data_IF_201234834991
#
_entry.id   IF_201234834991
#
_cell.length_a   1.000
_cell.length_b   1.000
_cell.length_c   1.000
_cell.angle_alpha   90.00
_cell.angle_beta   90.00
_cell.angle_gamma   90.00
#
_symmetry.space_group_name_H-M   'P 1'
#
loop_
_entity.id
_entity.type
_entity.pdbx_description
1 polymer ?
#
# COMPACT_ATOMS: atom_id res chain seq x y z
N UNK A 1 -27.58 -19.04 -51.62
CA UNK A 1 -26.71 -17.77 -51.09
C UNK A 1 -26.82 -17.87 -50.13
N UNK A 2 -25.39 -17.95 -49.26
CA UNK A 2 -24.86 -18.39 -47.83
C UNK A 2 -25.65 -16.91 -47.65
N UNK A 3 -25.69 -16.57 -46.33
CA UNK A 3 -26.43 -15.30 -45.22
C UNK A 3 -24.48 -15.20 -44.91
N UNK A 4 -24.30 -14.05 -44.93
CA UNK A 4 -23.00 -12.87 -44.27
C UNK A 4 -22.41 -13.02 -43.19
N UNK A 5 -21.58 -13.35 -42.83
CA UNK A 5 -20.93 -13.19 -41.38
C UNK A 5 -20.73 -11.68 -41.38
N UNK A 6 -21.25 -11.41 -40.12
CA UNK A 6 -21.37 -10.05 -39.69
C UNK A 6 -19.31 -9.81 -39.28
N UNK A 7 -18.73 -9.41 -39.21
CA UNK A 7 -16.86 -9.10 -38.99
C UNK A 7 -17.86 -7.99 -37.95
N UNK A 8 -17.44 -8.88 -36.46
CA UNK A 8 -17.40 -8.40 -34.94
C UNK A 8 -16.21 -7.72 -34.85
N UNK A 9 -16.34 -6.36 -35.54
CA UNK A 9 -14.66 -5.08 -35.28
C UNK A 9 -15.32 -5.23 -33.83
N UNK A 10 -13.90 -5.44 -33.49
CA UNK A 10 -13.33 -4.93 -31.89
C UNK A 10 -13.68 -3.76 -31.39
N UNK A 11 -14.31 -3.35 -30.42
CA UNK A 11 -14.00 -1.81 -30.33
C UNK A 11 -12.60 -1.25 -30.23
N UNK A 12 -12.02 0.26 -30.48
CA UNK A 12 -10.71 0.46 -30.28
C UNK A 12 -10.95 0.49 -28.62
N UNK A 13 -9.23 0.35 -28.62
CA UNK A 13 -8.89 0.44 -27.28
C UNK A 13 -9.15 1.83 -26.72
N UNK A 14 -9.43 2.39 -25.36
CA UNK A 14 -9.99 3.59 -24.91
C UNK A 14 -8.61 4.27 -25.10
N UNK A 15 -8.62 5.75 -25.23
CA UNK A 15 -7.68 6.38 -25.28
C UNK A 15 -7.00 6.65 -24.32
N UNK A 16 -5.29 7.03 -24.49
CA UNK A 16 -4.75 7.02 -23.26
C UNK A 16 -4.89 8.07 -22.18
N UNK A 17 -4.83 7.71 -20.46
CA UNK A 17 -4.95 9.02 -20.18
C UNK A 17 -4.51 10.13 -20.08
N UNK A 18 -4.78 11.26 -20.25
CA UNK A 18 -3.84 12.57 -20.49
C UNK A 18 -2.65 12.35 -19.89
N UNK A 19 -1.67 13.27 -20.09
CA UNK A 19 -0.18 13.25 -19.22
C UNK A 19 -0.75 14.26 -17.83
N UNK A 20 -0.06 13.28 -16.76
CA UNK A 20 -0.66 13.23 -15.57
C UNK A 20 -0.02 14.62 -15.47
N UNK A 21 -0.40 15.69 -14.61
CA UNK A 21 0.51 16.41 -14.13
C UNK A 21 1.30 16.34 -13.15
N UNK A 22 3.12 16.46 -13.12
CA UNK A 22 3.86 15.76 -12.22
C UNK A 22 3.91 16.57 -11.01
N UNK A 23 3.02 17.27 -10.70
CA UNK A 23 2.65 17.92 -9.20
C UNK A 23 1.49 17.17 -8.77
N UNK A 24 0.34 15.85 -9.23
CA UNK A 24 -0.75 15.86 -8.46
C UNK A 24 -0.31 14.52 -8.00
N UNK A 25 0.50 14.34 -6.45
CA UNK A 25 0.62 13.46 -6.07
C UNK A 25 -0.27 12.63 -5.43
N UNK A 26 -1.21 12.30 -5.84
CA UNK A 26 -2.94 12.00 -5.68
C UNK A 26 -2.57 10.98 -4.92
N UNK A 27 -3.28 10.77 -3.47
CA UNK A 27 -3.39 9.80 -2.62
C UNK A 27 -4.10 8.27 -3.20
N UNK A 28 -3.34 7.16 -3.27
CA UNK A 28 -4.14 5.73 -3.62
C UNK A 28 -6.01 5.85 -3.62
N UNK A 29 -6.61 6.59 -2.73
CA UNK A 29 -8.20 6.98 -2.54
C UNK A 29 -8.22 7.42 -3.84
N UNK A 30 -7.75 8.72 -4.04
CA UNK A 30 -8.21 9.73 -5.05
C UNK A 30 -7.99 9.16 -6.52
N UNK A 31 -6.65 8.29 -6.34
CA UNK A 31 -6.29 7.69 -7.93
C UNK A 31 -7.07 6.22 -8.24
N UNK A 32 -8.14 6.00 -6.85
CA UNK A 32 -8.64 4.72 -6.79
C UNK A 32 -10.29 5.35 -7.75
N UNK A 33 -10.82 6.49 -7.11
CA UNK A 33 -11.77 6.98 -7.62
C UNK A 33 -12.04 7.55 -9.03
N UNK A 34 -11.01 7.45 -9.45
CA UNK A 34 -10.76 7.81 -11.51
C UNK A 34 -10.65 6.58 -11.84
N UNK A 35 -10.00 5.46 -11.21
CA UNK A 35 -10.31 4.10 -11.96
C UNK A 35 -11.01 2.96 -11.39
N UNK A 36 -12.44 2.88 -10.55
CA UNK A 36 -13.14 2.22 -10.21
C UNK A 36 -14.32 2.59 -11.02
N UNK A 37 -15.20 1.63 -11.85
CA UNK A 37 -16.58 1.86 -12.35
C UNK A 37 -17.22 3.01 -11.38
N UNK A 38 -18.52 3.81 -12.02
CA UNK A 38 -19.20 4.54 -11.16
C UNK A 38 -19.86 3.77 -10.19
N UNK A 39 -20.11 2.25 -10.65
CA UNK A 39 -21.06 1.52 -9.69
C UNK A 39 -20.36 1.59 -7.74
N UNK A 40 -19.15 1.81 -7.97
CA UNK A 40 -18.30 1.50 -6.72
C UNK A 40 -18.01 2.72 -5.84
N UNK A 41 -18.71 3.78 -6.36
CA UNK A 41 -18.50 5.25 -6.11
C UNK A 41 -19.15 6.14 -5.28
N UNK A 42 -19.74 5.19 -3.96
CA UNK A 42 -20.59 5.13 -3.24
C UNK A 42 -20.38 5.84 -1.94
N UNK A 43 -18.53 6.32 -1.44
CA UNK A 43 -18.87 6.70 -0.41
C UNK A 43 -18.09 7.81 -0.41
N UNK A 44 -18.51 9.41 0.29
CA UNK A 44 -17.51 10.62 0.21
C UNK A 44 -16.35 10.48 1.14
N UNK A 45 -14.92 10.61 0.79
CA UNK A 45 -14.27 10.42 1.75
C UNK A 45 -14.37 10.29 3.02
N UNK A 46 -14.30 9.69 3.90
CA UNK A 46 -14.58 8.84 5.33
C UNK A 46 -14.26 10.70 5.90
N UNK A 47 -14.20 11.00 6.83
CA UNK A 47 -13.71 12.43 7.25
C UNK A 47 -12.78 12.02 8.06
N UNK A 48 -11.44 12.41 8.19
CA UNK A 48 -10.48 11.70 8.90
C UNK A 48 -11.12 12.57 10.30
N UNK A 49 -10.90 11.96 11.53
CA UNK A 49 -11.22 12.43 12.78
C UNK A 49 -10.00 12.41 13.43
N UNK A 50 -10.56 13.95 13.10
CA UNK A 50 -9.19 15.05 13.69
C UNK A 50 -9.50 15.53 15.45
N UNK A 51 -10.34 14.66 16.00
CA UNK A 51 -10.36 14.28 17.66
C UNK A 51 -9.38 14.19 18.65
N UNK A 52 -8.86 13.33 17.79
CA UNK A 52 -7.69 12.07 18.41
C UNK A 52 -6.16 12.53 17.69
N UNK A 53 -5.44 12.63 18.25
CA UNK A 53 -3.93 13.39 17.65
C UNK A 53 -3.62 11.75 16.76
N UNK A 54 -2.60 11.78 15.83
CA UNK A 54 -2.25 10.77 14.88
C UNK A 54 -1.19 10.71 15.43
N UNK A 55 -0.43 9.03 15.83
CA UNK A 55 -0.03 8.32 16.76
C UNK A 55 1.52 8.62 16.51
N UNK A 56 2.44 9.22 16.94
CA UNK A 56 4.10 9.34 16.57
C UNK A 56 4.62 7.83 16.94
N UNK A 57 6.18 7.95 16.21
CA UNK A 57 6.71 5.83 16.66
C UNK A 57 6.85 5.72 15.16
N UNK A 58 7.60 4.29 14.90
CA UNK A 58 7.41 3.80 13.93
C UNK A 58 6.34 3.25 13.32
N UNK A 59 6.60 3.42 12.09
CA UNK A 59 5.47 3.10 10.82
C UNK A 59 6.03 1.83 10.11
N UNK A 60 5.20 0.91 9.30
CA UNK A 60 5.26 -0.02 8.87
C UNK A 60 4.51 0.76 7.51
N UNK A 61 5.31 0.89 6.38
CA UNK A 61 5.10 1.09 5.30
C UNK A 61 4.73 -0.58 4.39
N UNK A 62 4.04 -0.40 3.92
CA UNK A 62 4.03 -1.26 2.11
C UNK A 62 3.61 -0.46 1.06
N UNK A 63 3.54 -0.99 0.04
CA UNK A 63 2.68 -0.93 -1.44
C UNK A 63 3.62 0.94 -1.79
N UNK A 64 2.79 1.94 -1.66
CA UNK A 64 3.15 2.90 -2.85
C UNK A 64 4.34 4.05 -1.15
N UNK A 65 3.80 3.99 0.24
CA UNK A 65 4.33 4.32 0.94
C UNK A 65 6.18 3.92 1.33
N UNK A 66 6.27 2.63 0.48
CA UNK A 66 7.67 2.30 1.31
C UNK A 66 8.75 2.83 -0.21
N UNK A 67 8.16 4.00 -1.16
CA UNK A 67 9.14 4.64 -1.76
C UNK A 67 9.41 5.72 -0.64
N UNK A 68 11.06 6.05 -0.88
CA UNK A 68 11.40 7.48 0.26
C UNK A 68 10.99 8.45 -0.51
N UNK A 69 10.89 8.50 -1.63
CA UNK A 69 10.80 10.31 -2.73
C UNK A 69 9.11 10.29 -2.12
N UNK A 70 8.20 9.17 -2.21
CA UNK A 70 6.35 9.74 -2.28
C UNK A 70 6.94 10.39 -0.45
N UNK A 71 7.37 9.47 0.41
CA UNK A 71 7.37 10.12 1.78
C UNK A 71 8.03 11.42 1.96
N UNK A 72 9.68 11.15 1.71
CA UNK A 72 10.12 12.63 1.75
C UNK A 72 8.74 13.72 1.46
N UNK A 73 7.82 13.90 0.37
CA UNK A 73 7.08 14.95 -0.56
C UNK A 73 5.84 14.54 0.20
N UNK A 74 5.25 13.66 1.16
CA UNK A 74 4.27 13.97 1.86
C UNK A 74 4.37 14.47 3.43
N UNK A 75 5.98 14.02 3.92
CA UNK A 75 6.34 14.80 4.58
C UNK A 75 6.83 16.04 4.97
N UNK A 76 7.27 16.43 4.05
CA UNK A 76 7.93 17.42 3.33
C UNK A 76 9.17 17.66 4.01
N UNK A 77 10.11 16.30 3.82
CA UNK A 77 11.38 16.63 4.33
C UNK A 77 12.03 16.42 3.30
N UNK A 78 13.45 17.85 3.69
CA UNK A 78 14.00 18.48 2.75
C UNK A 78 15.24 17.01 2.45
N UNK A 79 15.20 15.54 2.69
CA UNK A 79 16.22 14.92 2.83
C UNK A 79 15.27 13.37 2.56
N UNK A 80 15.40 12.69 1.63
CA UNK A 80 14.93 11.15 1.66
C UNK A 80 15.32 10.29 3.04
N UNK A 81 14.20 10.14 3.46
CA UNK A 81 14.19 9.38 4.71
C UNK A 81 15.02 7.79 4.28
N UNK A 82 16.00 6.89 5.18
CA UNK A 82 16.41 5.80 5.29
C UNK A 82 15.24 4.83 6.09
N UNK A 83 15.12 4.39 5.17
CA UNK A 83 14.33 2.84 5.94
C UNK A 83 15.04 1.93 6.07
N UNK A 84 14.31 0.99 7.45
CA UNK A 84 14.80 -0.64 7.56
C UNK A 84 14.01 -1.24 6.85
N UNK A 85 13.87 -2.27 5.84
CA UNK A 85 13.46 -3.11 5.83
C UNK A 85 13.23 -3.74 7.20
N UNK A 86 11.46 -4.50 6.60
CA UNK A 86 10.65 -4.83 7.57
C UNK A 86 9.59 -5.80 6.84
N UNK A 87 8.96 -6.81 8.31
CA UNK A 87 7.91 -7.55 7.47
C UNK A 87 6.58 -7.27 8.92
N UNK A 88 5.73 -7.29 8.49
CA UNK A 88 4.40 -7.00 9.60
C UNK A 88 3.49 -8.55 9.33
N UNK A 89 3.06 -9.32 10.56
CA UNK A 89 2.21 -10.44 10.72
C UNK A 89 0.77 -9.92 11.07
N UNK A 90 -0.36 -11.07 10.89
CA UNK A 90 -1.01 -10.65 11.22
C UNK A 90 -2.27 -9.82 10.04
N UNK A 91 -1.70 -9.72 9.16
CA UNK A 91 -2.78 -8.71 8.11
C UNK A 91 -2.53 -9.66 6.68
N UNK A 92 -4.16 -9.67 6.14
CA UNK A 92 -4.34 -10.30 4.98
C UNK A 92 -3.79 -9.22 3.84
N UNK A 93 -2.79 -9.12 2.70
CA UNK A 93 -2.69 -8.18 1.76
C UNK A 93 -4.17 -8.49 0.64
N UNK A 94 -4.70 -7.68 0.03
CA UNK A 94 -5.97 -7.75 -0.82
C UNK A 94 -5.64 -6.22 -1.48
N UNK A 95 -6.03 -6.49 -2.74
CA UNK A 95 -5.90 -5.08 -3.67
C UNK A 95 -7.44 -4.10 -3.81
N UNK A 96 -7.52 -3.11 -3.26
CA UNK A 96 -7.99 -1.96 -3.74
C UNK A 96 -8.05 -1.52 -4.78
N UNK A 97 -8.79 -2.02 -5.86
CA UNK A 97 -8.39 -1.75 -7.43
C UNK A 97 -6.97 -2.02 -7.66
N UNK A 98 -6.16 -1.08 -7.82
CA UNK A 98 -4.88 -1.13 -8.02
C UNK A 98 -3.78 -1.23 -6.79
N UNK A 99 -3.97 -0.81 -6.01
CA UNK A 99 -3.49 -0.73 -4.92
C UNK A 99 -3.72 -1.27 -3.66
N UNK A 100 -2.36 -1.59 -2.96
CA UNK A 100 -2.18 -2.63 -2.15
C UNK A 100 -3.36 -2.86 -0.86
N UNK A 101 -4.10 -3.29 -0.48
CA UNK A 101 -4.89 -2.92 1.07
C UNK A 101 -4.95 -4.08 2.15
N UNK A 102 -4.10 -3.77 3.28
CA UNK A 102 -4.54 -4.65 4.19
C UNK A 102 -5.04 -4.66 5.41
N UNK A 103 -5.73 -5.96 5.50
CA UNK A 103 -7.04 -6.26 6.38
C UNK A 103 -6.47 -7.08 7.92
N UNK A 104 -7.24 -6.64 8.22
CA UNK A 104 -6.45 -7.47 9.78
C UNK A 104 -7.06 -8.76 9.42
N UNK A 105 -6.12 -9.92 10.08
CA UNK A 105 -6.57 -11.06 9.75
C UNK A 105 -7.86 -11.12 10.69
N UNK A 106 -7.88 -11.27 12.06
CA UNK A 106 -8.94 -11.24 12.96
C UNK A 106 -10.62 -10.97 12.47
N UNK A 107 -10.59 -10.29 11.28
CA UNK A 107 -11.88 -9.80 11.05
C UNK A 107 -12.56 -10.89 9.84
N UNK A 108 -12.04 -12.09 10.13
CA UNK A 108 -12.79 -13.07 9.57
C UNK A 108 -14.23 -13.76 10.33
N UNK A 109 -15.19 -12.90 10.39
CA UNK A 109 -16.40 -13.19 11.32
C UNK A 109 -16.75 -14.70 11.09
N UNK A 110 -16.63 -15.23 12.23
CA UNK A 110 -18.13 -16.56 13.01
C UNK A 110 -18.67 -17.26 12.13
N UNK A 111 -17.64 -17.85 10.64
CA UNK A 111 -18.12 -18.63 10.12
C UNK A 111 -17.35 -20.36 10.48
N UNK A 112 -17.54 -20.89 12.00
CA UNK A 112 -17.64 -21.73 12.13
C UNK A 112 -16.91 -22.89 10.90
N UNK A 113 -16.14 -23.75 10.96
CA UNK A 113 -15.33 -24.57 10.65
C UNK A 113 -14.83 -25.06 11.76
N UNK A 114 -15.52 -25.66 12.45
CA UNK A 114 -14.54 -27.09 13.60
C UNK A 114 -14.12 -27.61 12.90
N UNK A 115 -12.93 -28.27 12.50
CA UNK A 115 -12.29 -29.33 12.64
C UNK A 115 -10.86 -28.83 12.19
N UNK A 116 -9.92 -29.06 12.73
CA UNK A 116 -8.30 -28.64 13.24
C UNK A 116 -7.69 -28.79 12.21
N UNK A 117 -6.32 -28.12 11.84
CA UNK A 117 -5.44 -28.04 11.66
C UNK A 117 -4.42 -26.61 11.64
N UNK A 118 -3.22 -26.52 12.50
CA UNK A 118 -2.53 -25.30 12.49
C UNK A 118 -2.26 -25.02 11.46
N UNK A 119 -2.58 -23.60 10.89
CA UNK A 119 -2.46 -23.02 9.95
C UNK A 119 -2.19 -21.42 10.10
N UNK A 120 -1.27 -21.31 11.34
CA UNK A 120 -0.91 -20.09 11.78
C UNK A 120 -0.06 -19.44 10.90
N UNK A 121 0.50 -19.80 9.54
CA UNK A 121 0.87 -18.99 8.70
C UNK A 121 -0.36 -17.46 8.56
N UNK A 122 0.12 -16.77 9.45
CA UNK A 122 -0.24 -15.58 9.06
C UNK A 122 0.50 -14.59 8.46
N UNK A 123 -0.44 -14.34 7.10
CA UNK A 123 0.38 -13.81 5.50
C UNK A 123 1.47 -12.73 6.21
N UNK A 124 2.86 -12.89 6.06
CA UNK A 124 3.89 -11.96 6.24
C UNK A 124 3.40 -10.68 5.39
N UNK A 125 3.65 -9.52 5.27
CA UNK A 125 3.62 -8.32 4.40
C UNK A 125 4.86 -8.17 4.61
N UNK A 126 5.87 -7.79 3.01
CA UNK A 126 6.82 -7.30 3.42
C UNK A 126 6.98 -5.38 3.28
N UNK A 127 7.72 -4.90 3.76
CA UNK A 127 8.02 -3.64 3.47
C UNK A 127 8.91 -2.68 4.12
N UNK A 128 8.75 -1.59 4.81
CA UNK A 128 9.93 -0.66 5.28
C UNK A 128 9.42 -0.22 6.64
N UNK A 129 9.65 -0.28 7.45
CA UNK A 129 10.18 0.89 8.52
C UNK A 129 10.21 2.01 8.57
N UNK A 130 10.00 2.97 8.81
CA UNK A 130 10.82 4.51 9.35
C UNK A 130 10.05 4.98 10.40
N UNK A 131 10.27 5.86 11.32
CA UNK A 131 10.25 6.45 12.80
C UNK A 131 9.66 7.85 12.34
N UNK A 132 8.76 7.91 12.92
CA UNK A 132 7.91 9.18 12.40
C UNK A 132 7.90 9.89 13.75
N UNK A 133 8.66 11.06 14.07
CA UNK A 133 8.86 11.74 15.40
C UNK A 133 8.05 12.89 15.94
N UNK A 134 7.18 13.57 14.41
CA UNK A 134 6.36 14.51 14.87
C UNK A 134 5.36 14.12 14.58
N UNK A 135 4.23 14.98 15.29
CA UNK A 135 2.98 14.43 15.35
C UNK A 135 2.33 15.45 14.33
N UNK A 136 2.66 16.17 13.83
CA UNK A 136 2.34 17.40 12.35
C UNK A 136 2.98 16.17 11.12
N UNK A 137 3.87 15.24 10.82
CA UNK A 137 4.45 14.67 10.33
C UNK A 137 3.13 13.13 10.04
N UNK A 138 2.86 12.43 11.37
CA UNK A 138 1.66 11.41 11.75
C UNK A 138 0.69 11.86 10.83
N UNK A 139 -0.04 13.48 10.71
CA UNK A 139 -1.33 13.92 10.64
C UNK A 139 -1.33 14.16 8.97
N UNK A 140 0.16 14.73 8.51
CA UNK A 140 0.19 14.20 7.06
C UNK A 140 -0.17 13.35 6.36
N UNK A 141 0.51 11.84 7.02
CA UNK A 141 0.33 10.54 6.29
C UNK A 141 -1.49 10.38 6.83
N UNK A 142 -1.92 10.72 8.09
CA UNK A 142 -3.22 10.40 8.08
C UNK A 142 -4.14 11.15 7.23
N UNK A 143 -4.06 12.35 6.82
CA UNK A 143 -4.67 13.27 5.43
C UNK A 143 -4.05 13.01 4.20
N UNK A 144 -2.97 11.87 3.84
CA UNK A 144 -3.03 11.33 3.07
C UNK A 144 -3.72 10.09 2.22
N UNK A 145 -4.03 9.37 3.37
CA UNK A 145 -4.48 8.20 3.78
C UNK A 145 -6.17 8.45 2.99
N UNK A 146 -6.56 9.61 3.48
CA UNK A 146 -8.08 10.44 3.37
C UNK A 146 -9.18 9.61 3.92
N UNK A 147 -8.96 8.77 4.81
CA UNK A 147 -9.58 8.11 5.80
C UNK A 147 -10.15 6.73 5.44
N UNK A 148 -9.60 6.27 4.55
CA UNK A 148 -9.85 4.90 3.54
C UNK A 148 -8.77 3.60 4.44
N UNK A 149 -7.63 4.31 4.84
CA UNK A 149 -7.05 3.64 5.77
C UNK A 149 -7.04 4.44 7.02
N UNK A 150 -6.76 3.44 8.08
CA UNK A 150 -6.34 3.99 9.36
C UNK A 150 -5.11 3.11 10.11
N UNK A 151 -4.90 4.19 10.53
CA UNK A 151 -3.36 3.66 11.88
C UNK A 151 -3.77 2.46 12.62
N UNK A 152 -3.20 1.45 12.13
CA UNK A 152 -3.22 0.72 13.91
C UNK A 152 -2.06 0.11 14.30
N UNK A 153 -1.87 -0.04 15.59
CA UNK A 153 -0.93 -1.13 16.38
C UNK A 153 -0.15 -2.00 15.69
N UNK A 154 0.99 -2.04 15.63
CA UNK A 154 1.00 -3.85 14.75
C UNK A 154 2.57 -4.14 15.67
N UNK A 155 3.47 -5.33 15.22
CA UNK A 155 4.54 -5.55 15.62
C UNK A 155 5.34 -5.62 14.25
N UNK A 156 6.40 -4.64 14.14
CA UNK A 156 7.49 -4.37 13.22
C UNK A 156 8.18 -5.55 13.28
N UNK A 157 8.92 -6.28 12.77
CA UNK A 157 9.93 -7.23 12.54
C UNK A 157 11.08 -6.34 11.36
N UNK A 158 11.81 -6.54 11.71
CA UNK A 158 13.27 -5.95 10.82
C UNK A 158 14.15 -7.32 10.58
N UNK A 159 14.38 -6.36 8.91
CA UNK A 159 14.80 -7.86 8.23
C UNK A 159 16.40 -7.27 7.84
N UNK A 160 16.94 -5.97 8.53
CA UNK A 160 18.40 -5.65 8.49
C UNK A 160 19.32 -6.62 9.56
N UNK A 161 18.77 -7.64 10.20
CA UNK A 161 19.92 -7.90 11.31
C UNK A 161 20.05 -7.19 12.11
N UNK A 162 19.78 -5.62 12.11
CA UNK A 162 19.82 -4.84 12.93
C UNK A 162 19.41 -4.99 14.68
N UNK A 163 19.93 -4.14 15.81
CA UNK A 163 19.03 -3.89 16.63
C UNK A 163 18.09 -2.86 16.65
N UNK A 164 17.20 -2.66 17.54
CA UNK A 164 16.04 -3.58 18.00
C UNK A 164 15.59 -4.46 16.49
N UNK A 165 15.50 -6.02 16.40
CA UNK A 165 14.97 -6.46 15.37
C UNK A 165 13.35 -7.01 15.59
N UNK A 166 13.19 -6.41 16.85
CA UNK A 166 11.60 -6.41 16.78
C UNK A 166 11.39 -5.26 17.66
N UNK A 167 9.65 -4.10 16.62
CA UNK A 167 9.40 -2.55 17.44
C UNK A 167 7.64 -2.94 17.85
N UNK A 168 7.31 -2.44 18.66
CA UNK A 168 5.90 -1.94 18.37
C UNK A 168 5.83 -0.42 17.79
N UNK A 169 4.84 -0.74 16.51
CA UNK A 169 4.32 0.60 15.76
C UNK A 169 3.23 0.13 15.38
N UNK A 170 3.07 1.10 14.46
CA UNK A 170 1.87 1.42 13.60
C UNK A 170 1.79 0.97 11.63
N UNK A 171 0.62 0.47 11.55
CA UNK A 171 0.26 0.06 10.10
C UNK A 171 -1.01 0.70 9.41
N UNK A 172 -0.85 1.70 8.05
CA UNK A 172 -2.14 1.47 7.56
C UNK A 172 -3.35 0.85 7.30
N UNK A 173 -4.23 -0.07 8.10
CA UNK A 173 -5.16 -0.48 7.52
C UNK A 173 -6.31 -0.02 6.78
N UNK A 174 -6.78 -1.04 5.65
CA UNK A 174 -7.93 -0.35 4.93
C UNK A 174 -8.98 -0.48 6.14
N UNK A 175 -10.18 0.64 5.90
CA UNK A 175 -11.23 0.11 6.75
C UNK A 175 -12.06 1.05 5.80
N UNK A 176 -12.36 0.75 4.61
CA UNK A 176 -13.60 1.03 3.85
C UNK A 176 -14.09 -0.89 3.48
N UNK A 177 -15.30 -0.44 2.61
CA UNK A 177 -16.49 -1.71 2.35
C UNK A 177 -15.00 -2.98 1.52
N UNK A 178 -15.47 -4.54 2.25
CA UNK A 178 -14.31 -5.02 1.94
C UNK A 178 -15.20 -5.70 0.90
N UNK A 179 -16.21 -5.16 0.02
CA UNK A 179 -16.58 -5.47 -1.18
C UNK A 179 -16.00 -4.92 -2.75
N UNK A 180 -15.07 -3.67 -1.83
CA UNK A 180 -14.22 -3.25 -2.93
C UNK A 180 -13.25 -3.61 -2.99
N UNK A 181 -12.55 -4.57 -2.36
CA UNK A 181 -11.33 -5.42 -2.00
C UNK A 181 -11.31 -6.37 -3.12
N UNK A 182 -10.13 -6.91 -3.61
CA UNK A 182 -10.36 -8.38 -4.41
C UNK A 182 -9.16 -9.06 -4.25
N UNK A 183 -9.19 -10.11 -4.22
CA UNK A 183 -7.73 -10.79 -3.81
C UNK A 183 -6.44 -10.67 -5.34
N UNK A 184 -5.09 -10.54 -4.78
CA UNK A 184 -4.21 -10.00 -5.60
C UNK A 184 -2.80 -9.41 -5.11
N UNK A 185 -1.93 -9.50 -5.45
CA UNK A 185 -0.57 -9.23 -5.26
C UNK A 185 -0.48 -8.06 -6.25
N UNK A 186 0.23 -7.21 -5.42
CA UNK A 186 0.80 -5.71 -5.03
C UNK A 186 2.36 -6.03 -5.38
N UNK A 187 2.73 -5.15 -6.85
CA UNK A 187 4.46 -4.95 -7.20
C UNK A 187 4.59 -3.65 -7.20
N UNK A 188 5.31 -3.18 -6.43
CA UNK A 188 6.10 -1.54 -6.24
C UNK A 188 6.77 -1.77 -7.48
N UNK A 189 7.08 -2.52 -7.80
CA UNK A 189 8.51 -2.34 -8.75
C UNK A 189 7.33 -1.91 -10.16
N UNK A 190 6.48 -2.93 -10.12
CA UNK A 190 6.04 -2.42 -11.50
C UNK A 190 4.99 -1.27 -11.21
N UNK A 191 4.52 -0.81 -10.13
CA UNK A 191 3.94 0.49 -9.38
C UNK A 191 4.85 2.19 -10.40
N UNK A 192 5.72 1.51 -9.74
CA UNK A 192 7.17 2.85 -9.86
C UNK A 192 7.17 3.14 -11.19
N UNK A 193 7.48 1.87 -12.22
CA UNK A 193 7.86 2.42 -13.98
C UNK A 193 6.47 2.70 -14.08
N UNK A 194 5.08 2.27 -13.96
CA UNK A 194 3.75 2.95 -14.77
C UNK A 194 3.66 4.35 -14.26
N UNK A 195 4.37 4.67 -13.00
CA UNK A 195 4.34 6.54 -12.58
C UNK A 195 5.05 6.65 -13.07
N UNK A 196 6.31 6.43 -14.03
CA UNK A 196 7.78 6.99 -14.69
C UNK A 196 8.58 7.30 -13.55
N UNK A 197 8.71 6.59 -12.51
CA UNK A 197 9.33 6.58 -11.40
C UNK A 197 10.70 5.65 -11.70
N UNK A 198 11.30 5.59 -13.09
CA UNK A 198 12.29 4.88 -13.28
C UNK A 198 13.49 4.87 -12.46
N UNK A 199 13.79 6.19 -11.67
CA UNK A 199 15.11 6.26 -10.99
C UNK A 199 14.61 5.46 -9.59
N UNK A 200 13.38 5.37 -8.99
CA UNK A 200 13.27 4.51 -7.28
C UNK A 200 13.14 3.16 -8.05
N UNK A 201 12.69 2.95 -9.24
CA UNK A 201 13.26 0.92 -9.40
C UNK A 201 15.06 0.96 -9.74
N UNK A 202 15.60 1.62 -9.83
CA UNK A 202 16.64 0.88 -10.03
C UNK A 202 16.88 1.06 -8.61
N UNK A 203 16.86 1.88 -7.62
CA UNK A 203 17.24 2.08 -6.37
C UNK A 203 16.73 0.88 -5.45
N UNK A 204 15.50 0.62 -6.21
CA UNK A 204 14.71 -0.85 -5.10
C UNK A 204 15.75 -2.27 -5.68
N UNK A 205 15.89 -1.99 -7.08
CA UNK A 205 16.86 -3.11 -7.53
C UNK A 205 18.30 -3.37 -6.95
N UNK A 206 19.34 -1.82 -6.52
CA UNK A 206 20.14 -2.07 -6.07
C UNK A 206 20.23 -2.56 -4.56
N UNK A 207 19.13 -2.12 -3.74
CA UNK A 207 18.86 -2.60 -2.23
C UNK A 207 18.72 -4.35 -2.22
N UNK A 208 18.21 -4.74 -3.50
CA UNK A 208 18.02 -6.24 -3.14
C UNK A 208 19.73 -7.07 -3.67
N UNK A 209 20.33 -6.28 -4.48
CA UNK A 209 22.05 -6.94 -4.93
C UNK A 209 23.32 -6.77 -3.48
N UNK A 210 22.50 -6.28 -2.65
CA UNK A 210 23.92 -6.11 -1.30
C UNK A 210 23.31 -7.37 -0.53
N UNK A 211 22.88 -8.69 -0.90
CA UNK A 211 22.46 -9.44 0.21
C UNK A 211 23.43 -10.95 -0.26
N UNK A 212 24.28 -10.60 -1.60
CA UNK A 212 24.94 -12.00 -2.39
C UNK A 212 26.14 -11.47 -2.23
N UNK A 213 26.67 -10.80 -1.53
CA UNK A 213 28.12 -10.08 -1.11
C UNK A 213 28.93 -10.25 -0.01
N UNK A 214 29.65 -12.02 0.04
CA UNK A 214 30.52 -11.81 1.36
C UNK A 214 30.12 -12.41 2.71
N UNK A 215 31.17 -13.52 2.71
CA UNK A 215 31.73 -13.89 3.14
C UNK A 215 32.53 -14.84 3.56
N UNK A 216 33.03 -16.22 2.92
CA UNK A 216 34.25 -16.37 1.75
C UNK A 216 34.56 -17.73 1.77
#
# INVERSE_FOLDING_TARGET
MPPQQQDKTCPPPPPPPPPSNPSTKISPYVQNLRSTPPSYLSQPPKPVDHSVPAPTGTYFFYGTLSDPSLLAEILSLGEEPVFRPAFARGFECMLWGQYPALVSSGSRSDSESSSGSGSNSGSVVEGAAYHVQSVQHAERLVEYETGSYRAEACVIRYADGEEPREERGFVFVFVGDRREISEGRFDLRVWLRRMGRGGAVERLDERRVGDDGGTG
#
